data_IF_242036809657
#
_entry.id   IF_242036809657
#
_cell.length_a   1.000
_cell.length_b   1.000
_cell.length_c   1.000
_cell.angle_alpha   90.00
_cell.angle_beta   90.00
_cell.angle_gamma   90.00
#
_symmetry.space_group_name_H-M   'P 1'
#
loop_
_entity.id
_entity.type
_entity.pdbx_description
1 polymer ?
#
# COMPACT_ATOMS: atom_id res chain seq x y z
N UNK A 1 15.19 27.84 -3.88
CA UNK A 1 14.81 27.28 -5.33
C UNK A 1 13.35 28.41 -5.91
N UNK A 2 13.77 29.41 -6.47
CA UNK A 2 12.39 29.91 -7.42
C UNK A 2 11.30 29.00 -7.67
N UNK A 3 10.76 28.35 -6.25
CA UNK A 3 9.40 27.56 -7.49
C UNK A 3 8.25 28.27 -7.81
N UNK A 4 8.54 28.14 -9.49
CA UNK A 4 7.21 28.30 -10.35
C UNK A 4 6.13 27.42 -9.56
N UNK A 5 4.83 28.25 -9.41
CA UNK A 5 3.78 27.57 -9.10
C UNK A 5 3.58 26.13 -10.29
N UNK A 6 3.09 25.35 -9.22
CA UNK A 6 3.20 23.70 -9.34
C UNK A 6 1.51 23.19 -9.72
N UNK A 7 1.21 22.32 -9.88
CA UNK A 7 0.11 21.84 -10.10
C UNK A 7 0.29 20.10 -8.73
N UNK A 8 -0.33 20.36 -7.72
CA UNK A 8 -0.21 19.30 -6.23
C UNK A 8 0.08 18.26 -6.80
N UNK A 9 0.01 17.11 -7.83
CA UNK A 9 0.32 15.86 -7.73
C UNK A 9 1.78 15.91 -8.46
N UNK A 10 2.46 17.05 -9.04
CA UNK A 10 4.05 17.45 -9.33
C UNK A 10 4.31 17.69 -8.56
N UNK A 11 3.71 18.59 -7.64
CA UNK A 11 4.45 19.38 -6.05
C UNK A 11 4.51 17.82 -5.53
N UNK A 12 3.89 16.93 -4.97
CA UNK A 12 3.68 15.78 -4.29
C UNK A 12 4.87 14.70 -4.43
N UNK A 13 4.57 14.77 -5.97
CA UNK A 13 5.72 13.82 -7.15
C UNK A 13 7.29 14.36 -6.84
N UNK A 14 7.66 15.38 -6.27
CA UNK A 14 9.07 16.11 -6.27
C UNK A 14 9.14 16.05 -4.54
N UNK A 15 8.24 16.26 -3.91
CA UNK A 15 8.28 15.90 -2.16
C UNK A 15 8.22 15.07 -2.02
N UNK A 16 8.07 13.47 -2.72
CA UNK A 16 7.93 12.56 -2.56
C UNK A 16 9.38 11.74 -2.89
N UNK A 17 9.59 12.01 -4.11
CA UNK A 17 10.70 11.58 -5.25
C UNK A 17 11.67 12.16 -6.13
N UNK A 18 11.49 13.16 -5.64
CA UNK A 18 12.45 14.45 -6.34
C UNK A 18 13.83 14.11 -5.90
N UNK A 19 14.97 14.65 -6.16
CA UNK A 19 16.16 14.87 -5.66
C UNK A 19 16.59 14.97 -4.14
N UNK A 20 15.57 15.36 -3.79
CA UNK A 20 15.49 16.42 -1.88
C UNK A 20 13.88 15.42 -1.38
N UNK A 21 13.93 14.34 -2.45
CA UNK A 21 12.04 14.29 -1.43
C UNK A 21 12.34 13.17 -1.01
N UNK A 22 11.64 12.98 0.03
CA UNK A 22 11.34 12.02 1.54
C UNK A 22 12.30 10.49 1.12
N UNK A 23 11.56 9.81 0.33
CA UNK A 23 12.00 8.49 0.39
C UNK A 23 13.29 8.34 -0.53
N UNK A 24 13.67 9.46 -1.33
CA UNK A 24 15.01 9.72 -2.02
C UNK A 24 15.98 10.11 -0.62
N UNK A 25 15.93 11.29 0.41
CA UNK A 25 16.44 11.44 1.47
C UNK A 25 16.52 10.25 2.82
N UNK A 26 15.78 9.39 2.79
CA UNK A 26 15.49 8.24 3.57
C UNK A 26 14.46 7.77 4.33
N UNK A 27 13.41 8.51 4.01
CA UNK A 27 11.93 8.57 4.65
C UNK A 27 11.37 6.73 4.91
N UNK A 28 11.33 6.30 5.12
CA UNK A 28 10.76 4.37 5.43
C UNK A 28 9.88 4.28 6.55
N UNK A 29 9.24 3.36 6.19
CA UNK A 29 8.16 2.66 7.23
C UNK A 29 9.18 1.96 8.19
N UNK A 30 8.73 1.57 9.09
CA UNK A 30 9.22 0.98 10.42
C UNK A 30 8.89 1.31 12.01
N UNK A 31 9.13 0.37 13.03
CA UNK A 31 8.41 0.75 13.85
C UNK A 31 9.30 1.32 15.08
N UNK A 32 10.88 0.55 14.70
CA UNK A 32 11.98 1.51 15.64
C UNK A 32 12.84 2.51 14.94
N UNK A 33 12.56 2.87 13.59
CA UNK A 33 13.00 3.97 13.00
C UNK A 33 12.84 4.47 11.58
N UNK A 34 11.45 3.79 11.48
CA UNK A 34 10.30 4.26 10.50
C UNK A 34 9.85 5.67 10.78
N UNK A 35 9.01 6.10 9.44
CA UNK A 35 8.00 7.37 10.02
C UNK A 35 6.46 7.57 9.79
N UNK A 36 6.60 5.67 9.74
CA UNK A 36 4.89 5.41 10.14
C UNK A 36 5.11 3.66 9.67
N UNK A 37 3.77 3.51 10.46
CA UNK A 37 4.20 2.40 11.02
C UNK A 37 2.90 1.41 9.70
N UNK A 38 3.30 0.00 9.10
CA UNK A 38 2.07 -0.46 8.31
C UNK A 38 1.62 -1.85 8.70
N UNK A 39 0.87 -2.43 7.98
CA UNK A 39 0.46 -4.20 8.33
C UNK A 39 1.67 -5.04 8.38
N UNK A 40 2.25 -4.98 7.32
CA UNK A 40 3.63 -5.84 7.33
C UNK A 40 4.67 -5.28 8.74
N UNK A 41 4.77 -3.95 9.02
CA UNK A 41 5.50 -3.55 10.00
C UNK A 41 4.65 -4.24 11.84
N UNK A 42 3.50 -4.52 11.59
CA UNK A 42 2.80 -4.92 12.77
C UNK A 42 3.21 -6.01 13.35
N UNK A 43 3.13 -6.76 12.41
CA UNK A 43 3.16 -8.45 12.66
C UNK A 43 3.59 -9.15 11.94
N UNK A 44 4.63 -9.55 11.59
CA UNK A 44 4.62 -11.22 11.00
C UNK A 44 3.32 -12.35 10.93
N UNK A 45 2.27 -11.93 11.30
CA UNK A 45 1.37 -12.71 10.87
C UNK A 45 0.54 -12.35 9.86
N UNK A 46 1.01 -10.81 9.17
CA UNK A 46 0.54 -10.34 8.07
C UNK A 46 0.98 -11.17 6.87
N UNK A 47 2.23 -11.28 7.02
CA UNK A 47 3.27 -11.73 5.65
C UNK A 47 2.65 -13.47 5.91
N UNK A 48 2.82 -13.55 6.47
CA UNK A 48 1.78 -14.95 6.80
C UNK A 48 0.44 -15.43 6.04
N UNK A 49 -0.40 -14.48 6.66
CA UNK A 49 -1.47 -14.28 5.87
C UNK A 49 -1.52 -13.96 4.11
N UNK A 50 -0.63 -13.32 3.55
CA UNK A 50 -0.10 -13.27 2.02
C UNK A 50 -0.03 -14.63 1.92
N UNK A 51 1.49 -15.08 2.12
CA UNK A 51 1.83 -16.57 1.82
C UNK A 51 0.83 -17.27 1.53
N UNK A 52 -0.19 -17.67 2.60
CA UNK A 52 -1.66 -18.78 2.27
C UNK A 52 -2.24 -18.04 1.33
N UNK A 53 -2.48 -16.77 0.95
CA UNK A 53 -3.19 -16.26 -0.02
C UNK A 53 -2.40 -16.59 -1.50
N UNK A 54 -0.87 -16.79 -1.32
CA UNK A 54 -0.25 -17.11 -2.55
C UNK A 54 -0.04 -18.33 -3.03
N UNK A 55 -0.25 -19.30 -2.15
CA UNK A 55 -0.90 -20.96 -2.27
C UNK A 55 -2.20 -21.02 -2.56
N UNK A 56 -3.02 -20.10 -2.17
CA UNK A 56 -4.15 -20.49 -3.12
C UNK A 56 -4.40 -19.86 -4.51
N UNK A 57 -4.00 -18.79 -4.68
CA UNK A 57 -3.75 -18.22 -5.94
C UNK A 57 -3.32 -19.34 -6.78
N UNK A 58 -1.52 -19.77 -6.27
CA UNK A 58 -0.82 -20.52 -7.51
C UNK A 58 -1.94 -22.04 -7.93
N UNK A 59 -2.67 -22.50 -6.75
CA UNK A 59 -3.56 -23.67 -6.76
C UNK A 59 -4.52 -23.39 -8.17
N UNK A 60 -4.79 -22.00 -7.62
CA UNK A 60 -6.47 -21.62 -8.31
C UNK A 60 -5.72 -21.42 -10.70
N UNK A 61 -4.74 -21.14 -9.96
CA UNK A 61 -4.45 -20.80 -11.13
C UNK A 61 -3.54 -22.17 -11.86
N UNK A 62 -3.27 -23.09 -11.48
CA UNK A 62 -3.60 -24.69 -12.02
C UNK A 62 -1.62 -24.67 -11.87
N UNK A 63 -1.19 -24.27 -10.48
CA UNK A 63 -0.01 -24.33 -9.89
C UNK A 63 1.39 -23.91 -11.05
N UNK A 64 1.44 -22.67 -11.76
CA UNK A 64 2.13 -22.67 -12.54
C UNK A 64 3.46 -22.36 -12.40
N UNK A 65 4.75 -22.76 -13.08
CA UNK A 65 6.08 -22.87 -12.63
C UNK A 65 7.12 -22.29 -14.13
N UNK A 66 7.15 -20.71 -14.11
CA UNK A 66 7.34 -19.87 -12.60
C UNK A 66 6.04 -19.26 -12.25
N UNK A 67 6.24 -19.15 -10.93
CA UNK A 67 4.82 -18.51 -10.35
C UNK A 67 5.16 -17.21 -9.69
N UNK A 68 4.79 -15.78 -10.68
CA UNK A 68 5.87 -14.52 -10.18
C UNK A 68 4.93 -13.88 -9.39
N UNK A 69 5.62 -13.73 -8.33
CA UNK A 69 4.88 -12.59 -7.32
C UNK A 69 6.09 -11.50 -7.60
N UNK A 70 4.93 -9.88 -7.95
CA UNK A 70 5.66 -8.66 -8.16
C UNK A 70 5.24 -8.09 -6.41
N UNK A 71 5.73 -7.46 -5.83
CA UNK A 71 5.91 -6.55 -4.41
C UNK A 71 6.35 -4.93 -5.30
N UNK A 72 5.47 -3.79 -5.57
CA UNK A 72 5.49 -2.95 -5.99
C UNK A 72 5.37 -1.98 -4.89
N UNK A 73 6.53 -1.00 -4.39
CA UNK A 73 6.42 -0.49 -3.20
C UNK A 73 6.95 -1.34 -1.68
N UNK A 74 8.13 -1.84 -2.50
CA UNK A 74 8.36 -3.05 -1.24
C UNK A 74 9.37 -2.32 0.09
N UNK A 75 9.56 -1.56 0.03
CA UNK A 75 9.98 -0.40 1.11
C UNK A 75 11.14 -1.59 1.47
N UNK A 76 11.23 -1.71 3.19
CA UNK A 76 12.28 -2.58 3.68
C UNK A 76 12.54 -3.95 3.53
N UNK A 77 11.91 -4.32 2.93
CA UNK A 77 11.56 -5.74 2.24
C UNK A 77 10.60 -6.68 3.18
N UNK A 78 10.25 -6.04 4.43
CA UNK A 78 9.56 -6.79 5.63
C UNK A 78 8.54 -7.92 5.30
N UNK A 79 7.70 -7.25 4.26
CA UNK A 79 6.73 -8.19 3.71
C UNK A 79 7.17 -10.10 2.87
N UNK A 80 8.39 -9.15 1.97
CA UNK A 80 8.89 -10.07 0.78
C UNK A 80 9.86 -11.29 1.99
N UNK A 81 10.69 -10.87 3.21
CA UNK A 81 11.04 -11.40 4.27
C UNK A 81 10.18 -12.49 4.48
N UNK A 82 8.62 -11.71 5.35
CA UNK A 82 8.02 -12.32 6.32
C UNK A 82 7.26 -13.42 5.42
N UNK A 83 6.81 -13.21 4.00
CA UNK A 83 6.43 -14.18 3.27
C UNK A 83 7.43 -15.46 2.90
N UNK A 84 8.66 -15.50 2.60
CA UNK A 84 9.62 -16.78 2.10
C UNK A 84 10.16 -16.99 3.80
N UNK A 85 9.97 -16.58 4.93
CA UNK A 85 10.40 -17.18 6.52
C UNK A 85 9.10 -17.92 6.68
N UNK A 86 7.43 -18.05 6.00
CA UNK A 86 5.98 -18.91 5.51
C UNK A 86 6.82 -19.85 5.51
N UNK A 87 6.02 -20.94 5.91
CA UNK A 87 5.65 -22.53 4.95
C UNK A 87 4.79 -22.26 3.94
N UNK A 88 5.02 -22.38 1.96
CA UNK A 88 4.25 -22.34 1.53
C UNK A 88 4.61 -23.66 0.45
N UNK A 89 3.38 -24.34 -0.11
CA UNK A 89 3.30 -25.28 -1.44
C UNK A 89 4.12 -24.85 -2.37
N UNK A 90 3.64 -23.42 -2.71
CA UNK A 90 4.32 -22.83 -4.34
C UNK A 90 5.53 -22.57 -3.88
N UNK A 91 6.58 -22.51 -2.76
CA UNK A 91 8.25 -22.07 -2.57
C UNK A 91 8.76 -22.54 -3.69
N UNK A 92 8.89 -23.77 -4.83
CA UNK A 92 9.53 -24.30 -5.76
C UNK A 92 9.40 -23.60 -6.62
N UNK A 93 8.45 -23.55 -7.21
CA UNK A 93 8.20 -22.44 -7.94
C UNK A 93 7.95 -21.26 -8.03
N UNK A 94 8.03 -20.22 -6.63
CA UNK A 94 7.73 -19.03 -6.31
C UNK A 94 8.93 -18.21 -6.90
N UNK A 95 8.47 -17.09 -7.88
CA UNK A 95 9.87 -15.82 -8.08
C UNK A 95 9.52 -14.89 -7.61
N UNK A 96 9.74 -14.28 -7.04
CA UNK A 96 9.57 -12.96 -5.91
C UNK A 96 10.02 -11.55 -6.89
N UNK A 97 9.56 -10.41 -7.05
CA UNK A 97 10.53 -9.53 -7.57
C UNK A 97 9.82 -8.18 -6.63
N UNK A 98 11.14 -7.08 -6.26
CA UNK A 98 10.82 -6.10 -5.29
C UNK A 98 10.90 -5.30 -6.09
N UNK A 99 10.00 -4.74 -6.10
CA UNK A 99 9.86 -3.35 -6.86
C UNK A 99 9.90 -1.89 -6.12
N UNK A 100 11.26 -1.11 -6.36
CA UNK A 100 11.16 -0.20 -5.18
C UNK A 100 12.31 1.00 -5.93
N UNK A 101 11.40 2.32 -6.23
CA UNK A 101 11.96 3.20 -6.92
C UNK A 101 13.21 3.66 -6.22
N UNK A 102 13.43 3.69 -4.92
CA UNK A 102 15.31 4.23 -4.32
C UNK A 102 15.70 3.04 -4.13
N UNK A 103 17.17 3.62 -5.08
CA UNK A 103 18.05 2.93 -5.19
C UNK A 103 18.70 2.52 -3.61
N UNK A 104 18.91 3.26 -2.78
CA UNK A 104 19.04 2.91 -1.18
C UNK A 104 18.18 1.59 -0.73
N UNK A 105 16.76 1.99 -0.58
CA UNK A 105 16.01 1.16 -0.10
C UNK A 105 16.18 0.12 -0.57
N UNK A 106 15.98 -0.02 -1.88
CA UNK A 106 16.08 -1.54 -3.18
C UNK A 106 16.97 -2.45 -2.19
N UNK A 107 18.03 -1.56 -2.48
CA UNK A 107 19.44 -2.54 -2.51
C UNK A 107 19.71 -2.97 -0.78
N UNK A 108 19.09 -2.28 0.03
CA UNK A 108 19.18 -2.26 1.83
C UNK A 108 18.49 -3.54 1.88
N UNK A 109 17.13 -3.51 1.37
CA UNK A 109 16.22 -4.37 1.45
C UNK A 109 16.47 -5.72 0.87
N UNK A 110 16.89 -5.52 -0.39
CA UNK A 110 17.46 -6.84 -1.03
C UNK A 110 19.02 -7.50 -0.29
N UNK A 111 19.81 -6.92 0.24
CA UNK A 111 20.88 -7.64 1.24
C UNK A 111 20.14 -8.19 2.57
N UNK A 112 19.41 -7.37 2.98
CA UNK A 112 18.79 -7.73 4.15
C UNK A 112 17.77 -8.76 3.93
N UNK A 113 16.88 -9.18 3.07
CA UNK A 113 16.20 -10.51 2.65
C UNK A 113 16.79 -11.43 2.03
N UNK A 114 17.95 -11.37 1.07
CA UNK A 114 18.88 -12.19 1.01
C UNK A 114 19.49 -13.00 2.31
N UNK A 115 20.09 -12.00 3.10
CA UNK A 115 20.74 -12.80 3.51
C UNK A 115 19.89 -13.67 5.27
N UNK A 116 18.81 -12.94 5.13
CA UNK A 116 17.79 -13.68 6.04
C UNK A 116 17.50 -14.97 5.68
N UNK A 117 17.45 -15.23 4.18
CA UNK A 117 15.94 -16.38 4.30
C UNK A 117 16.97 -17.12 3.06
N UNK A 118 18.03 -16.55 2.80
CA UNK A 118 19.05 -17.93 1.85
C UNK A 118 20.57 -17.08 1.75
N UNK A 119 20.53 -17.58 2.95
CA UNK A 119 22.23 -17.40 3.64
C UNK A 119 23.00 -18.90 2.94
N UNK A 120 22.11 -20.10 2.79
CA UNK A 120 22.63 -20.90 2.44
C UNK A 120 22.34 -21.85 0.85
N UNK A 121 21.52 -20.77 0.23
CA UNK A 121 21.21 -20.99 -1.28
C UNK A 121 22.16 -20.65 -2.13
N UNK A 122 22.37 -21.83 -3.61
CA UNK A 122 23.17 -20.98 -4.23
C UNK A 122 22.48 -20.34 -5.07
N UNK A 123 21.46 -20.13 -5.36
CA UNK A 123 20.76 -19.22 -5.82
C UNK A 123 19.50 -19.04 -5.61
N UNK A 124 18.68 -17.63 -4.73
CA UNK A 124 17.52 -16.84 -4.52
C UNK A 124 16.70 -16.60 -5.31
N UNK A 125 15.51 -16.82 -5.41
CA UNK A 125 14.29 -16.79 -6.06
C UNK A 125 13.72 -15.28 -6.17
N UNK A 126 15.21 -14.63 -5.72
CA UNK A 126 14.46 -13.27 -5.58
C UNK A 126 15.28 -12.47 -6.37
N UNK A 127 14.13 -11.08 -6.73
CA UNK A 127 15.17 -9.96 -7.92
C UNK A 127 14.84 -9.07 -7.31
N UNK A 128 15.66 -7.69 -7.11
CA UNK A 128 14.92 -6.21 -7.13
C UNK A 128 15.52 -5.71 -7.79
N UNK A 129 14.12 -4.33 -8.66
CA UNK A 129 13.82 -4.20 -9.63
C UNK A 129 13.81 -2.70 -9.80
N UNK A 130 13.79 -1.44 -9.97
CA UNK A 130 13.34 -0.20 -9.80
C UNK A 130 11.72 0.14 -10.42
N UNK A 131 11.49 -0.64 -11.74
CA UNK A 131 10.36 -0.12 -12.24
C UNK A 131 9.42 -1.61 -12.25
N UNK A 132 8.33 -1.96 -12.48
CA UNK A 132 7.21 -2.95 -12.72
C UNK A 132 8.13 -3.58 -14.27
N UNK A 133 8.49 -5.06 -14.12
CA UNK A 133 9.01 -5.44 -15.31
C UNK A 133 8.45 -5.77 -16.22
N UNK A 134 8.81 -6.39 -17.40
CA UNK A 134 7.96 -6.77 -18.77
C UNK A 134 6.95 -8.16 -18.77
N UNK A 135 5.82 -7.72 -18.73
CA UNK A 135 5.10 -9.04 -18.81
C UNK A 135 4.98 -9.79 -20.27
N UNK A 136 3.55 -10.20 -20.69
CA UNK A 136 3.07 -11.33 -19.56
C UNK A 136 3.63 -12.41 -18.77
N UNK A 137 3.08 -12.25 -17.32
CA UNK A 137 3.01 -13.75 -16.53
C UNK A 137 2.15 -13.84 -15.88
N UNK A 138 2.28 -15.19 -15.37
CA UNK A 138 1.37 -15.62 -14.11
C UNK A 138 1.55 -15.79 -13.08
N UNK A 139 0.95 -14.69 -12.06
CA UNK A 139 1.22 -15.03 -10.62
C UNK A 139 0.36 -13.86 -10.08
N UNK A 140 0.77 -12.76 -9.18
CA UNK A 140 0.19 -11.73 -8.40
C UNK A 140 1.27 -10.96 -8.26
N UNK A 141 0.43 -9.83 -8.28
CA UNK A 141 0.89 -7.87 -8.04
C UNK A 141 0.40 -7.73 -6.69
N UNK A 142 1.03 -7.52 -5.68
CA UNK A 142 1.11 -6.89 -4.67
C UNK A 142 1.60 -5.72 -4.29
N UNK A 143 0.58 -4.59 -4.14
CA UNK A 143 0.63 -2.95 -3.82
C UNK A 143 0.28 -2.71 -2.70
N UNK A 144 0.83 -3.46 -1.47
CA UNK A 144 0.70 -2.90 0.26
C UNK A 144 0.96 -1.48 0.28
N UNK A 145 0.13 -0.76 0.50
CA UNK A 145 0.36 0.55 0.51
C UNK A 145 1.24 1.64 -0.06
N UNK A 146 0.61 1.44 -1.42
CA UNK A 146 1.73 1.64 -2.41
C UNK A 146 0.90 2.96 -3.13
N UNK A 147 -0.59 2.86 -3.73
CA UNK A 147 -1.51 3.41 -4.65
C UNK A 147 -2.11 4.56 -3.52
N UNK A 148 -1.79 4.83 -2.19
CA UNK A 148 -2.11 5.92 -1.60
C UNK A 148 -0.61 6.90 -1.62
N UNK A 149 0.53 6.82 -1.83
CA UNK A 149 1.28 7.40 -2.49
C UNK A 149 1.70 7.86 -3.62
N UNK A 150 0.62 7.50 -4.73
CA UNK A 150 0.73 8.03 -5.86
C UNK A 150 -0.04 9.40 -5.94
N UNK A 151 0.37 10.57 -5.98
CA UNK A 151 0.10 11.50 -6.10
C UNK A 151 -1.35 11.99 -6.72
N UNK A 152 -2.12 12.06 -6.18
CA UNK A 152 -3.86 12.45 -6.61
C UNK A 152 -3.52 14.08 -7.21
N UNK A 153 -4.51 14.18 -8.36
CA UNK A 153 -4.94 15.45 -8.47
C UNK A 153 -6.07 16.32 -7.61
N UNK A 154 -6.32 17.26 -7.07
CA UNK A 154 -7.15 17.40 -6.17
C UNK A 154 -7.48 18.64 -7.13
N UNK A 155 -9.06 18.91 -7.01
CA UNK A 155 -10.19 19.62 -7.42
C UNK A 155 -11.11 20.03 -6.37
N UNK A 156 -11.70 21.12 -6.49
CA UNK A 156 -12.55 21.93 -5.30
C UNK A 156 -13.86 22.55 -6.10
N UNK A 157 -14.94 22.19 -5.89
CA UNK A 157 -16.18 22.42 -6.52
C UNK A 157 -16.26 24.52 -6.58
N UNK A 158 -16.72 24.89 -7.10
CA UNK A 158 -17.12 26.18 -7.23
C UNK A 158 -18.60 26.55 -7.49
N UNK A 159 -18.58 27.35 -7.20
CA UNK A 159 -20.10 28.19 -8.10
C UNK A 159 -20.32 28.51 -9.51
N UNK A 160 -18.91 28.41 -10.19
CA UNK A 160 -18.88 28.27 -12.00
C UNK A 160 -18.54 27.48 -12.29
N UNK A 161 -17.62 26.23 -11.85
CA UNK A 161 -16.92 25.07 -12.27
C UNK A 161 -16.23 24.59 -11.27
N UNK A 162 -14.81 23.96 -11.68
CA UNK A 162 -14.25 23.23 -10.55
C UNK A 162 -12.66 23.80 -10.73
N UNK A 163 -12.31 24.32 -9.35
CA UNK A 163 -11.01 24.55 -9.89
C UNK A 163 -9.71 22.90 -9.43
N UNK A 164 -9.26 23.63 -9.97
CA UNK A 164 -7.35 22.26 -9.60
C UNK A 164 -6.70 23.21 -8.42
N UNK A 165 -6.01 22.21 -7.39
CA UNK A 165 -5.29 22.40 -6.49
C UNK A 165 -3.66 22.95 -7.37
N UNK A 166 -3.00 24.22 -6.90
CA UNK A 166 -1.28 24.20 -7.40
C UNK A 166 -1.22 24.85 -5.98
N UNK A 167 0.50 24.59 -6.18
CA UNK A 167 1.55 25.39 -4.99
C UNK A 167 2.15 26.38 -5.67
N UNK A 168 2.19 27.11 -4.99
CA UNK A 168 2.65 28.33 -5.41
C UNK A 168 3.41 28.93 -4.14
N UNK A 169 5.00 28.57 -3.90
CA UNK A 169 5.88 29.24 -2.79
C UNK A 169 5.31 28.57 -1.56
N UNK A 170 5.19 27.38 -0.81
CA UNK A 170 4.16 26.29 0.14
C UNK A 170 3.45 27.16 0.19
N UNK A 171 2.51 27.84 -0.34
CA UNK A 171 0.94 28.04 -0.58
C UNK A 171 0.06 27.23 -1.34
N UNK A 172 -1.07 27.11 -1.12
CA UNK A 172 -2.16 26.88 -1.89
C UNK A 172 -2.44 27.71 -2.86
N UNK A 173 -3.24 27.83 -3.88
CA UNK A 173 -3.19 28.19 -4.98
C UNK A 173 -4.37 27.47 -6.35
N UNK A 174 -5.47 27.99 -6.22
CA UNK A 174 -6.57 27.56 -6.58
C UNK A 174 -7.06 28.10 -8.62
N UNK A 175 -6.87 27.64 -9.56
CA UNK A 175 -6.74 27.82 -10.52
C UNK A 175 -7.97 27.05 -11.37
N UNK A 176 -8.44 27.42 -12.25
CA UNK A 176 -10.03 26.74 -12.98
C UNK A 176 -9.16 25.53 -13.80
N UNK A 177 -9.97 24.72 -13.24
CA UNK A 177 -9.25 22.91 -13.40
C UNK A 177 -9.52 23.11 -15.08
N UNK A 178 -8.60 21.88 -15.78
CA UNK A 178 -8.89 21.83 -17.21
C UNK A 178 -9.92 20.91 -17.20
N UNK A 179 -10.25 21.12 -18.97
CA UNK A 179 -11.81 20.49 -19.36
C UNK A 179 -11.66 18.83 -18.82
N UNK A 180 -10.72 17.96 -18.91
CA UNK A 180 -10.53 16.64 -18.44
C UNK A 180 -10.96 16.65 -16.92
N UNK A 181 -10.17 17.39 -15.73
CA UNK A 181 -10.08 17.65 -14.75
C UNK A 181 -11.55 17.80 -14.26
N UNK A 182 -12.53 19.09 -14.63
CA UNK A 182 -14.16 19.22 -14.66
C UNK A 182 -14.78 18.04 -14.96
N UNK A 183 -14.58 17.39 -16.32
CA UNK A 183 -15.41 16.45 -16.60
C UNK A 183 -15.20 14.92 -15.64
N UNK A 184 -14.37 14.75 -15.26
CA UNK A 184 -13.66 13.86 -14.53
C UNK A 184 -14.61 14.22 -12.99
N UNK A 185 -14.19 14.80 -12.11
CA UNK A 185 -15.38 15.35 -11.43
C UNK A 185 -16.68 15.56 -11.22
N UNK A 186 -17.27 15.97 -12.55
CA UNK A 186 -18.50 16.05 -12.53
C UNK A 186 -18.79 14.71 -12.69
N UNK A 187 -18.51 14.07 -13.43
CA UNK A 187 -18.78 12.54 -13.57
C UNK A 187 -18.96 12.19 -12.29
N UNK A 188 -18.09 11.37 -11.45
CA UNK A 188 -17.73 11.16 -9.98
C UNK A 188 -18.57 11.89 -8.68
N UNK A 189 -18.92 13.21 -8.74
CA UNK A 189 -19.99 13.67 -8.21
C UNK A 189 -20.77 14.76 -8.98
N UNK A 190 -21.70 14.36 -9.87
CA UNK A 190 -22.35 15.55 -10.72
C UNK A 190 -23.28 16.31 -10.20
N UNK A 191 -23.61 16.68 -8.61
CA UNK A 191 -24.04 17.40 -7.65
C UNK A 191 -23.54 17.88 -6.83
N UNK A 192 -22.57 17.56 -6.70
CA UNK A 192 -21.14 17.94 -5.54
C UNK A 192 -21.53 19.63 -5.16
N UNK A 193 -21.82 19.89 -3.86
CA UNK A 193 -22.09 21.61 -2.96
C UNK A 193 -20.63 22.20 -3.55
N UNK A 194 -21.19 23.56 -3.44
CA UNK A 194 -19.83 24.40 -3.50
C UNK A 194 -18.78 24.11 -2.54
N UNK A 195 -17.58 23.92 -2.34
CA UNK A 195 -16.80 23.47 -1.30
C UNK A 195 -16.41 22.14 -1.48
N UNK A 196 -17.11 21.56 -1.83
CA UNK A 196 -16.51 19.93 -2.01
C UNK A 196 -15.36 19.74 -2.91
N UNK A 197 -14.32 18.85 -2.02
CA UNK A 197 -12.95 18.97 -2.56
C UNK A 197 -12.97 17.36 -2.68
N UNK A 198 -12.22 17.04 -3.84
CA UNK A 198 -12.02 16.02 -4.43
C UNK A 198 -10.61 15.27 -4.67
N UNK A 199 -9.46 13.99 -4.60
CA UNK A 199 -9.16 13.62 -5.14
C UNK A 199 -9.63 13.22 -6.62
N UNK A 200 -8.59 13.02 -7.75
CA UNK A 200 -8.43 12.77 -8.97
C UNK A 200 -7.51 10.90 -9.24
N UNK A 201 -7.63 9.92 -8.74
CA UNK A 201 -6.74 8.97 -8.55
C UNK A 201 -5.55 8.91 -9.69
N UNK A 202 -5.88 9.61 -10.58
CA UNK A 202 -5.77 9.10 -12.12
C UNK A 202 -4.05 8.72 -12.62
N UNK A 203 -3.05 8.77 -11.23
CA UNK A 203 -1.75 7.86 -11.31
C UNK A 203 -2.10 6.67 -10.97
N UNK A 204 -2.85 6.45 -10.00
CA UNK A 204 -3.25 5.31 -9.16
C UNK A 204 -4.29 4.60 -10.48
N UNK A 205 -4.76 4.99 -10.90
CA UNK A 205 -5.61 4.40 -12.51
C UNK A 205 -4.64 3.92 -13.68
N UNK A 206 -3.96 4.59 -13.94
CA UNK A 206 -2.61 4.35 -14.94
C UNK A 206 -1.74 3.33 -14.66
N UNK A 207 -1.45 3.31 -13.10
CA UNK A 207 -0.51 1.75 -12.15
C UNK A 207 -1.52 1.18 -12.33
N UNK A 208 -2.92 0.70 -11.74
CA UNK A 208 -3.20 -0.65 -11.77
C UNK A 208 -3.54 -0.91 -13.05
N UNK A 209 -3.98 0.17 -14.43
CA UNK A 209 -4.05 -0.70 -15.74
C UNK A 209 -2.50 -1.47 -16.46
N UNK A 210 -1.60 -0.72 -15.91
CA UNK A 210 -0.18 -1.55 -15.83
C UNK A 210 -0.07 -2.68 -15.43
N UNK A 211 -0.63 -3.11 -13.82
CA UNK A 211 -0.62 -4.03 -13.42
C UNK A 211 -0.96 -5.03 -13.23
N UNK A 212 -2.57 -4.82 -14.34
CA UNK A 212 -3.32 -5.74 -15.27
C UNK A 212 -2.70 -6.25 -15.81
N UNK A 213 -2.27 -5.43 -17.17
CA UNK A 213 -1.66 -5.40 -18.42
C UNK A 213 -0.37 -6.34 -18.26
N UNK A 214 0.05 -6.62 -16.78
CA UNK A 214 1.27 -7.22 -17.31
C UNK A 214 1.31 -8.79 -16.52
N UNK A 215 -0.32 -8.74 -16.51
CA UNK A 215 -0.98 -10.02 -16.35
C UNK A 215 -1.53 -11.02 -17.50
N UNK A 216 -1.02 -12.30 -17.62
CA UNK A 216 -1.56 -12.95 -18.33
C UNK A 216 -3.28 -13.97 -17.71
N UNK A 217 -2.66 -14.44 -16.41
CA UNK A 217 -3.84 -14.71 -15.58
C UNK A 217 -3.06 -14.19 -14.15
N UNK A 218 -4.15 -14.50 -13.24
CA UNK A 218 -3.36 -13.92 -11.55
C UNK A 218 -4.44 -12.69 -11.17
N UNK A 219 -3.60 -12.54 -9.95
CA UNK A 219 -4.65 -11.03 -8.64
C UNK A 219 -3.58 -9.97 -8.89
N UNK A 220 -4.39 -9.08 -9.11
CA UNK A 220 -3.67 -7.43 -8.08
C UNK A 220 -4.24 -7.45 -7.09
N UNK A 221 -3.32 -7.19 -5.57
CA UNK A 221 -3.91 -6.94 -4.44
C UNK A 221 -3.30 -5.81 -4.10
N UNK A 222 -4.39 -4.51 -3.23
CA UNK A 222 -4.09 -3.35 -2.61
C UNK A 222 -5.36 -2.77 -1.73
N UNK A 223 -4.52 -1.79 -1.01
CA UNK A 223 -5.85 -1.38 0.25
C UNK A 223 -5.86 -0.23 0.19
N UNK A 224 -7.37 0.55 0.28
CA UNK A 224 -7.93 1.96 0.16
C UNK A 224 -9.22 1.74 0.52
N UNK A 225 -10.05 2.52 -0.18
CA UNK A 225 -11.55 2.84 0.41
C UNK A 225 -12.46 2.56 -0.72
N UNK A 226 -13.45 2.37 -0.37
CA UNK A 226 -14.60 1.93 -1.32
C UNK A 226 -15.12 2.92 -2.79
N UNK A 227 -15.76 4.55 -2.45
CA UNK A 227 -15.89 5.23 -3.24
C UNK A 227 -15.76 6.51 -3.24
N UNK A 228 -15.51 7.27 -4.30
CA UNK A 228 -15.36 9.08 -3.73
C UNK A 228 -16.24 9.21 -3.15
N UNK A 229 -17.53 9.15 -3.43
CA UNK A 229 -18.55 10.27 -2.39
C UNK A 229 -18.03 10.06 -0.94
N UNK A 230 -17.32 8.93 -0.17
CA UNK A 230 -16.48 9.13 1.07
C UNK A 230 -15.49 10.28 1.67
N UNK A 231 -15.06 11.11 0.17
CA UNK A 231 -14.71 12.45 0.60
C UNK A 231 -15.45 13.50 0.79
N UNK A 232 -16.85 13.46 0.23
CA UNK A 232 -17.36 14.77 -0.45
C UNK A 232 -18.03 15.29 1.59
N UNK A 233 -17.87 14.82 2.07
CA UNK A 233 -18.24 15.42 3.68
C UNK A 233 -16.87 15.41 4.76
N UNK A 234 -16.37 14.70 3.81
CA UNK A 234 -14.65 14.95 4.49
C UNK A 234 -13.87 16.02 4.04
N UNK A 235 -13.09 16.70 5.36
CA UNK A 235 -11.99 17.75 5.43
C UNK A 235 -10.98 17.14 4.39
N UNK A 236 -10.34 18.20 3.52
CA UNK A 236 -9.51 17.86 2.65
C UNK A 236 -7.73 17.14 3.62
N UNK A 237 -7.82 17.59 5.14
CA UNK A 237 -6.64 17.01 5.64
C UNK A 237 -6.71 15.85 6.08
N UNK A 238 -8.05 15.30 5.96
CA UNK A 238 -8.62 13.80 6.56
C UNK A 238 -8.18 12.51 5.44
N UNK A 239 -8.15 13.19 4.17
CA UNK A 239 -7.63 12.14 2.95
C UNK A 239 -6.51 12.22 2.52
N UNK A 240 -5.86 13.85 2.39
CA UNK A 240 -4.53 13.87 2.44
C UNK A 240 -3.88 14.03 4.14
N UNK A 241 -3.05 13.12 4.05
CA UNK A 241 -2.31 13.17 5.81
C UNK A 241 -0.45 13.19 4.93
N UNK A 242 -0.34 13.70 6.15
CA UNK A 242 1.42 13.41 6.25
C UNK A 242 2.13 13.16 7.69
N UNK A 243 3.25 12.51 7.71
CA UNK A 243 3.90 12.02 8.36
C UNK A 243 5.15 12.23 8.59
N UNK A 244 5.65 12.68 9.57
CA UNK A 244 7.05 12.35 9.91
C UNK A 244 7.21 11.88 11.45
N UNK A 245 8.42 11.10 12.02
CA UNK A 245 8.62 10.57 13.02
C UNK A 245 7.53 9.91 13.47
N UNK A 246 6.71 9.14 12.81
CA UNK A 246 5.70 8.29 13.12
C UNK A 246 4.21 9.44 13.93
N UNK A 247 4.59 10.80 13.30
CA UNK A 247 3.63 11.58 14.13
C UNK A 247 2.75 12.40 13.00
N UNK A 248 1.47 12.52 12.69
CA UNK A 248 0.57 13.31 11.95
C UNK A 248 1.45 14.78 11.60
N UNK A 249 2.09 15.07 10.55
CA UNK A 249 2.28 16.27 10.40
C UNK A 249 1.50 17.98 9.99
N UNK A 250 2.00 18.54 9.93
CA UNK A 250 1.21 19.39 9.11
C UNK A 250 0.83 19.59 7.70
N UNK A 251 0.68 20.77 7.08
CA UNK A 251 0.30 21.30 5.91
C UNK A 251 1.11 20.20 4.58
N UNK A 252 1.15 19.47 3.89
CA UNK A 252 1.58 18.93 2.52
C UNK A 252 2.31 19.93 2.22
N UNK A 253 2.38 21.38 2.06
CA UNK A 253 2.91 22.03 1.36
C UNK A 253 4.28 22.81 1.80
N UNK A 254 4.46 22.63 3.30
CA UNK A 254 5.72 23.06 4.12
C UNK A 254 6.63 22.18 4.07
N UNK A 255 7.95 22.95 3.80
CA UNK A 255 9.28 21.63 3.97
C UNK A 255 9.45 20.82 3.13
N UNK A 256 9.30 20.74 1.64
CA UNK A 256 8.77 19.78 0.68
C UNK A 256 9.83 18.32 0.88
N UNK A 257 9.84 17.11 1.07
CA UNK A 257 10.98 16.74 1.24
C UNK A 257 10.97 15.87 2.79
N UNK A 258 10.67 17.05 3.61
CA UNK A 258 10.68 16.07 5.14
C UNK A 258 9.92 15.57 5.48
N UNK A 259 8.77 15.02 5.02
CA UNK A 259 7.64 14.38 5.20
C UNK A 259 6.86 13.53 4.57
N UNK A 260 6.51 12.45 4.51
CA UNK A 260 5.59 11.93 4.10
C UNK A 260 4.33 12.49 3.41
N UNK A 261 3.71 11.93 2.30
CA UNK A 261 2.22 12.37 1.83
C UNK A 261 1.42 11.12 1.48
N UNK A 262 0.26 11.18 2.40
CA UNK A 262 -0.44 9.94 1.52
C UNK A 262 -2.06 10.80 1.21
N UNK A 263 -2.52 9.99 0.07
CA UNK A 263 -3.95 10.08 0.07
C UNK A 263 -4.76 9.03 0.08
N UNK A 264 -5.61 8.21 0.67
CA UNK A 264 -6.60 7.84 0.86
C UNK A 264 -7.32 7.55 -1.05
N UNK A 265 -7.26 6.15 -1.12
CA UNK A 265 -7.64 5.46 -2.78
C UNK A 265 -9.03 5.61 -2.62
N UNK A 266 -9.84 6.33 -3.64
CA UNK A 266 -11.16 5.56 -4.42
C UNK A 266 -11.28 4.80 -4.94
N UNK A 267 -11.26 3.38 -5.09
CA UNK A 267 -11.36 2.60 -5.81
C UNK A 267 -11.96 2.51 -6.99
N UNK A 268 -13.50 3.08 -7.08
CA UNK A 268 -14.42 3.61 -7.63
C UNK A 268 -13.83 4.63 -8.96
N UNK A 269 -12.85 4.51 -8.97
CA UNK A 269 -12.19 5.50 -9.84
C UNK A 269 -10.89 5.05 -10.53
N UNK A 270 -10.59 3.59 -10.03
CA UNK A 270 -9.75 2.64 -10.81
C UNK A 270 -10.40 1.47 -11.65
N UNK A 271 -9.97 1.09 -12.96
CA UNK A 271 -10.27 0.65 -13.91
C UNK A 271 -10.40 -1.15 -13.63
N UNK A 272 -11.03 -1.91 -13.97
CA UNK A 272 -11.47 -3.16 -13.52
C UNK A 272 -12.63 -3.29 -12.41
N UNK A 273 -13.13 -4.33 -12.16
CA UNK A 273 -14.16 -4.36 -11.07
C UNK A 273 -13.40 -5.00 -9.83
N UNK A 274 -12.61 -4.74 -9.47
CA UNK A 274 -11.95 -5.40 -8.00
C UNK A 274 -12.98 -6.15 -6.62
N UNK A 275 -12.95 -7.26 -6.43
CA UNK A 275 -13.43 -7.99 -5.33
C UNK A 275 -12.87 -7.08 -3.89
N UNK A 276 -13.81 -6.16 -3.26
CA UNK A 276 -13.40 -5.11 -2.27
C UNK A 276 -14.12 -6.05 -0.89
N UNK A 277 -13.00 -6.25 0.31
CA UNK A 277 -13.56 -6.71 1.44
C UNK A 277 -13.07 -5.97 2.31
N UNK A 278 -13.54 -6.12 4.01
CA UNK A 278 -12.35 -5.37 4.92
C UNK A 278 -11.69 -6.04 5.16
N UNK A 279 -9.80 -5.27 5.72
CA UNK A 279 -8.09 -6.23 5.90
C UNK A 279 -9.04 -7.38 7.00
N UNK A 280 -9.66 -6.95 7.58
CA UNK A 280 -9.93 -7.73 8.94
C UNK A 280 -10.83 -9.22 8.51
N UNK A 281 -11.75 -9.13 7.61
CA UNK A 281 -12.49 -10.02 6.76
C UNK A 281 -11.44 -11.07 5.77
N UNK A 282 -10.57 -10.21 5.13
CA UNK A 282 -9.58 -10.63 4.15
C UNK A 282 -8.92 -11.78 5.19
N UNK A 283 -8.15 -11.25 6.25
CA UNK A 283 -7.01 -11.44 6.64
C UNK A 283 -7.80 -13.19 7.40
N UNK A 284 -8.90 -12.92 8.26
CA UNK A 284 -9.79 -14.20 8.76
C UNK A 284 -9.77 -15.09 7.39
N UNK A 285 -10.17 -14.61 6.44
CA UNK A 285 -10.33 -16.14 5.36
C UNK A 285 -8.77 -16.11 5.17
N UNK A 286 -7.91 -15.61 5.44
CA UNK A 286 -6.43 -16.72 5.06
C UNK A 286 -6.08 -17.27 6.57
N UNK A 287 -6.89 -17.44 7.38
CA UNK A 287 -6.09 -18.15 8.23
C UNK A 287 -5.66 -17.52 9.21
N UNK A 288 -5.89 -16.28 9.63
CA UNK A 288 -5.44 -15.40 10.79
C UNK A 288 -5.73 -16.01 12.32
N UNK A 289 -7.28 -16.77 12.23
CA UNK A 289 -7.25 -16.87 13.41
C UNK A 289 -6.45 -18.87 13.90
N UNK A 290 -6.48 -19.14 13.07
CA UNK A 290 -5.77 -20.98 13.08
C UNK A 290 -4.59 -20.36 13.49
N UNK A 291 -3.72 -19.45 12.66
CA UNK A 291 -1.98 -19.38 12.80
C UNK A 291 -2.01 -18.45 14.41
N UNK A 292 -2.96 -18.35 15.11
CA UNK A 292 -2.98 -17.55 16.61
C UNK A 292 -3.54 -18.75 17.53
N UNK A 293 -3.89 -19.95 17.50
CA UNK A 293 -4.42 -21.09 18.08
C UNK A 293 -3.53 -21.53 19.40
N UNK A 294 -2.40 -21.17 18.57
CA UNK A 294 -1.21 -21.82 19.74
C UNK A 294 -1.32 -20.99 20.55
N UNK A 295 -0.97 -19.77 20.71
CA UNK A 295 -1.28 -18.85 21.15
C UNK A 295 -2.58 -18.75 22.25
N UNK A 296 -3.43 -19.26 21.94
CA UNK A 296 -4.36 -18.22 22.66
C UNK A 296 -4.31 -19.90 23.42
N UNK A 297 -3.79 -21.12 23.27
CA UNK A 297 -3.66 -22.39 24.12
C UNK A 297 -2.70 -22.33 25.15
N UNK A 298 -1.83 -21.73 24.84
CA UNK A 298 -0.34 -21.40 25.60
C UNK A 298 -1.12 -19.85 27.03
N UNK A 299 -1.83 -19.37 26.23
CA UNK A 299 -2.40 -18.05 27.04
C UNK A 299 -3.04 -18.64 28.17
N UNK A 300 -4.48 -19.47 27.85
CA UNK A 300 -5.18 -20.39 28.66
C UNK A 300 -4.76 -21.21 29.70
N UNK A 301 -3.71 -21.56 29.39
CA UNK A 301 -2.41 -22.76 30.12
C UNK A 301 -2.13 -22.34 31.23
N UNK A 302 -1.45 -20.94 31.15
CA UNK A 302 -0.97 -20.09 32.27
C UNK A 302 -1.67 -19.44 32.54
N UNK A 303 -2.79 -19.19 32.13
CA UNK A 303 -3.73 -18.25 33.64
C UNK A 303 -3.34 -18.35 34.96
N UNK A 304 -2.38 -19.61 35.60
CA UNK A 304 -2.31 -19.83 36.70
C UNK A 304 -1.28 -19.51 37.21
N UNK A 305 -0.29 -18.98 36.49
CA UNK A 305 1.48 -18.46 36.77
C UNK A 305 1.88 -18.07 35.51
N UNK A 306 1.94 -16.85 35.01
CA UNK A 306 2.52 -16.34 34.10
C UNK A 306 3.86 -16.47 33.83
N UNK A 307 4.53 -17.25 32.85
CA UNK A 307 5.43 -17.07 32.54
C UNK A 307 6.20 -16.56 30.99
N UNK A 308 7.60 -16.99 30.69
CA UNK A 308 7.99 -16.08 29.12
C UNK A 308 7.58 -16.48 28.09
N UNK A 309 6.62 -17.60 28.29
CA UNK A 309 5.75 -18.29 27.06
C UNK A 309 4.28 -17.38 26.93
N UNK A 310 4.12 -17.57 27.89
CA UNK A 310 2.35 -16.48 27.84
C UNK A 310 2.69 -15.07 27.31
N UNK A 311 3.89 -14.64 27.98
CA UNK A 311 4.06 -13.43 27.67
C UNK A 311 4.53 -13.37 26.26
N UNK A 312 4.98 -13.96 24.95
CA UNK A 312 5.18 -13.77 23.83
C UNK A 312 4.18 -14.24 22.92
N UNK A 313 2.75 -15.52 24.08
CA UNK A 313 1.73 -15.66 23.41
C UNK A 313 0.72 -14.38 23.32
N UNK A 314 0.53 -13.81 24.52
CA UNK A 314 -0.18 -12.61 24.86
C UNK A 314 0.33 -11.48 23.74
N UNK A 315 1.69 -11.42 23.10
CA UNK A 315 2.31 -9.98 22.40
C UNK A 315 1.92 -10.77 20.70
N UNK A 316 1.53 -11.91 20.12
CA UNK A 316 1.42 -12.49 19.18
C UNK A 316 -0.48 -11.97 19.25
N UNK A 317 -1.01 -12.37 19.92
CA UNK A 317 -2.49 -11.89 19.99
C UNK A 317 -3.26 -10.76 19.99
N UNK A 318 -1.76 -9.55 20.61
CA UNK A 318 -1.99 -8.05 20.75
C UNK A 318 -1.89 -7.57 18.74
N UNK A 319 -0.58 -8.47 18.31
CA UNK A 319 -0.95 -8.15 17.15
C UNK A 319 -1.68 -8.62 16.34
N UNK A 320 -2.49 -9.93 16.23
CA UNK A 320 -3.79 -10.16 15.65
C UNK A 320 -4.87 -8.80 15.98
N UNK A 321 -4.87 -9.11 17.24
CA UNK A 321 -5.76 -7.93 17.38
C UNK A 321 -5.91 -6.45 17.17
N UNK A 322 -4.46 -5.90 16.69
CA UNK A 322 -4.09 -4.70 16.14
C UNK A 322 -4.71 -5.01 14.55
N UNK A 323 -4.40 -5.67 13.95
CA UNK A 323 -4.33 -5.71 12.47
C UNK A 323 -6.04 -6.53 11.94
N UNK A 324 -6.83 -6.50 12.82
CA UNK A 324 -8.28 -6.79 12.86
C UNK A 324 -9.05 -5.72 13.57
N UNK A 325 -8.51 -4.70 13.89
CA UNK A 325 -9.07 -3.88 14.71
C UNK A 325 -10.26 -3.20 13.79
N UNK A 326 -11.15 -2.95 14.03
CA UNK A 326 -12.12 -2.45 13.04
C UNK A 326 -12.40 -0.66 13.46
N UNK A 327 -12.07 -0.41 14.16
CA UNK A 327 -11.34 1.07 14.10
C UNK A 327 -9.95 1.63 13.81
N UNK A 328 -9.38 0.16 13.61
CA UNK A 328 -8.02 0.45 13.17
C UNK A 328 -7.77 -0.09 11.83
N UNK A 329 -6.44 -0.86 11.51
CA UNK A 329 -6.22 -1.51 10.44
C UNK A 329 -7.21 -2.23 10.02
N UNK A 330 -7.87 -2.95 10.83
CA UNK A 330 -8.82 -3.94 10.37
C UNK A 330 -10.13 -3.14 9.62
N UNK A 331 -10.45 -1.71 9.69
CA UNK A 331 -10.75 -0.93 8.93
C UNK A 331 -10.75 -0.80 7.45
N UNK A 332 -9.39 -0.83 7.12
CA UNK A 332 -8.70 -0.99 5.59
C UNK A 332 -9.82 -1.28 4.81
N UNK A 333 -9.73 -0.98 2.92
CA UNK A 333 -10.77 -2.10 2.46
C UNK A 333 -9.27 -2.73 1.37
N UNK A 334 -9.60 -4.05 1.10
CA UNK A 334 -9.00 -5.02 0.23
C UNK A 334 -9.67 -4.93 -0.91
N UNK A 335 -9.08 -4.57 -2.48
CA UNK A 335 -9.09 -4.79 -3.30
C UNK A 335 -8.20 -5.93 -3.94
N UNK A 336 -9.25 -6.94 -4.72
CA UNK A 336 -8.31 -8.11 -5.65
C UNK A 336 -9.28 -7.63 -6.93
N UNK A 337 -8.13 -7.55 -7.86
CA UNK A 337 -8.66 -7.59 -8.96
C UNK A 337 -8.38 -9.04 -9.84
N UNK A 338 -8.71 -10.09 -10.76
CA UNK A 338 -8.96 -11.48 -11.20
C UNK A 338 -8.61 -10.70 -12.93
N UNK A 339 -7.16 -11.47 -13.24
CA UNK A 339 -7.28 -11.10 -14.91
C UNK A 339 -6.58 -12.58 -15.40
N UNK A 340 -7.59 -13.08 -16.24
CA UNK A 340 -7.85 -14.35 -16.21
C UNK A 340 -8.47 -15.52 -15.40
N UNK A 341 -8.99 -16.29 -16.44
CA UNK A 341 -9.75 -17.77 -15.60
C UNK A 341 -8.95 -18.62 -15.08
#
# INVERSE_FOLDING_TARGET
>A
MNRSMMRFDRFVEEALYGPQGFYTQGGKAGENAGDFITSPETSTLFGECIATYLDQVWQELDRPDPFIVIEAGSGCGTLCRDIFLSVQECSSALRYVMVERSEVQRDEAFAIVAATCFLEAEEAPLTAVKDLPTGPFTGVVLANELLDNLPPRVVQKTRTGWSELYVNNGREEWQPAPPNAQNMASLLVPNAPPGTCLPLHLKAAVWVTRALNLLDRGRVLDYGLQQTKDFVERPFGEWIRTYNQQHRAGNPYAEPGSRDITCDIAFDQLPGFPQIVAQRDWLLSQGLHAMTEWARGQWHDSAVAPDSGALGARAVLQEAAALTDREGLGAFLVAEWRVGE
#
